data_IF_813299158191
#
_entry.id   IF_813299158191
#
_cell.length_a   1.000
_cell.length_b   1.000
_cell.length_c   1.000
_cell.angle_alpha   90.00
_cell.angle_beta   90.00
_cell.angle_gamma   90.00
#
_symmetry.space_group_name_H-M   'P 1'
#
loop_
_entity.id
_entity.type
_entity.pdbx_description
1 polymer ?
#
# COMPACT_ATOMS: atom_id res chain seq x y z
N UNK A 1 -49.08 27.08 -14.17
CA UNK A 1 -50.50 26.28 -14.18
C UNK A 1 -49.89 24.59 -14.22
N UNK A 2 -49.09 23.84 -13.68
CA UNK A 2 -48.92 22.75 -13.27
C UNK A 2 -50.36 21.75 -13.40
N UNK A 3 -50.27 20.83 -14.62
CA UNK A 3 -50.97 20.26 -15.26
C UNK A 3 -51.38 19.13 -14.22
N UNK A 4 -52.91 19.36 -13.60
CA UNK A 4 -53.81 18.25 -12.72
C UNK A 4 -53.67 16.88 -13.44
N UNK A 5 -54.22 16.93 -14.69
CA UNK A 5 -54.36 15.51 -15.55
C UNK A 5 -53.12 14.85 -15.41
N UNK A 6 -51.35 15.20 -14.92
CA UNK A 6 -50.48 14.22 -15.05
C UNK A 6 -50.34 13.39 -14.17
N UNK A 7 -51.08 13.25 -12.98
CA UNK A 7 -50.95 12.35 -11.58
C UNK A 7 -52.00 10.99 -11.45
N UNK A 8 -52.96 10.85 -12.95
CA UNK A 8 -53.61 9.98 -12.53
C UNK A 8 -53.25 8.65 -12.37
N UNK A 9 -53.38 7.97 -10.87
CA UNK A 9 -53.41 6.75 -10.71
C UNK A 9 -51.91 6.71 -9.94
N UNK A 10 -51.27 8.05 -9.84
CA UNK A 10 -49.99 7.88 -9.38
C UNK A 10 -50.32 8.27 -7.74
N UNK A 11 -49.63 7.88 -6.81
CA UNK A 11 -49.89 8.46 -5.57
C UNK A 11 -48.28 8.05 -4.45
N UNK A 12 -48.15 9.03 -3.86
CA UNK A 12 -46.84 9.27 -3.00
C UNK A 12 -47.22 8.55 -2.00
N UNK A 13 -46.66 7.35 -1.11
CA UNK A 13 -46.47 6.63 -0.13
C UNK A 13 -44.82 6.44 0.46
N UNK A 14 -45.14 7.58 1.54
CA UNK A 14 -43.74 7.69 2.23
C UNK A 14 -42.66 8.44 1.53
N UNK A 15 -41.72 7.68 1.02
CA UNK A 15 -40.67 7.90 0.19
C UNK A 15 -40.67 7.22 -1.34
N UNK A 16 -41.61 6.74 -1.44
CA UNK A 16 -41.48 6.22 -3.06
C UNK A 16 -42.96 6.53 -4.03
N UNK A 17 -43.07 6.80 -5.30
CA UNK A 17 -44.29 6.55 -5.68
C UNK A 17 -45.19 4.93 -5.57
N UNK A 18 -46.27 5.23 -5.96
CA UNK A 18 -47.23 4.24 -6.53
C UNK A 18 -48.34 4.07 -7.20
N UNK A 19 -48.22 2.97 -7.95
CA UNK A 19 -49.17 3.48 -9.43
C UNK A 19 -50.82 2.18 -8.60
N UNK A 20 -52.02 3.11 -8.81
CA UNK A 20 -53.35 2.62 -8.35
C UNK A 20 -54.30 2.90 -9.48
N UNK A 21 -54.91 1.77 -10.14
CA UNK A 21 -56.03 1.96 -10.73
C UNK A 21 -56.81 0.87 -10.69
N UNK A 22 -58.21 1.21 -10.89
CA UNK A 22 -59.52 -0.12 -10.95
C UNK A 22 -59.90 -0.03 -11.93
N UNK A 23 -61.09 -1.48 -12.22
CA UNK A 23 -61.28 -1.65 -13.46
C UNK A 23 -62.47 -2.84 -13.02
N UNK A 24 -63.13 -2.73 -13.58
CA UNK A 24 -64.48 -3.96 -13.65
C UNK A 24 -64.00 -4.85 -14.47
N UNK A 25 -64.41 -6.32 -13.92
CA UNK A 25 -64.15 -7.60 -14.77
C UNK A 25 -65.30 -7.90 -15.49
N UNK A 26 -65.12 -8.75 -16.07
CA UNK A 26 -66.00 -9.32 -16.97
C UNK A 26 -67.48 -9.50 -16.43
N UNK A 27 -67.68 -9.71 -15.15
CA UNK A 27 -68.83 -10.05 -14.13
C UNK A 27 -69.23 -8.47 -13.41
N UNK A 28 -68.83 -7.59 -14.03
CA UNK A 28 -69.02 -6.19 -13.42
C UNK A 28 -68.29 -5.72 -11.85
N UNK A 29 -67.50 -6.83 -11.12
CA UNK A 29 -66.76 -7.29 -10.01
C UNK A 29 -65.66 -6.23 -10.12
N UNK A 30 -65.66 -4.81 -8.99
CA UNK A 30 -64.91 -3.92 -9.07
C UNK A 30 -63.08 -4.70 -8.44
N UNK A 31 -62.07 -4.02 -9.47
CA UNK A 31 -60.56 -4.74 -9.24
C UNK A 31 -59.45 -3.83 -8.55
N UNK A 32 -58.56 -3.86 -8.52
CA UNK A 32 -57.54 -2.77 -8.07
C UNK A 32 -56.43 -3.48 -8.13
N UNK A 33 -55.46 -2.77 -9.05
CA UNK A 33 -54.54 -3.07 -8.93
C UNK A 33 -53.40 -1.96 -8.23
N UNK A 34 -52.43 -2.00 -7.56
CA UNK A 34 -51.68 -1.73 -6.74
C UNK A 34 -50.31 -2.12 -7.04
N UNK A 35 -49.28 -1.20 -7.24
CA UNK A 35 -48.16 -1.58 -7.34
C UNK A 35 -47.09 -0.04 -7.15
N UNK A 36 -45.87 -0.74 -6.30
CA UNK A 36 -44.74 -0.42 -6.16
C UNK A 36 -43.82 0.58 -7.24
N UNK A 37 -43.62 1.11 -7.06
CA UNK A 37 -42.71 2.09 -8.69
C UNK A 37 -41.36 2.17 -7.98
N UNK A 38 -41.11 1.99 -6.83
CA UNK A 38 -39.69 1.81 -6.30
C UNK A 38 -39.00 3.22 -6.50
N UNK A 39 -39.06 3.86 -6.62
CA UNK A 39 -38.64 5.51 -7.00
C UNK A 39 -39.38 6.66 -5.86
N UNK A 40 -38.75 7.48 -5.73
CA UNK A 40 -38.78 8.91 -4.86
C UNK A 40 -38.90 10.11 -6.24
N UNK A 41 -38.73 9.63 -7.29
CA UNK A 41 -37.83 10.73 -8.28
C UNK A 41 -39.52 10.73 -9.44
N UNK A 42 -40.50 11.71 -9.60
CA UNK A 42 -41.23 11.93 -10.47
C UNK A 42 -41.71 11.08 -12.01
N UNK A 43 -40.73 12.10 -12.15
CA UNK A 43 -39.97 11.26 -14.03
C UNK A 43 -39.84 10.17 -14.26
N UNK A 44 -38.90 9.34 -13.41
CA UNK A 44 -38.92 7.94 -13.31
C UNK A 44 -40.41 7.01 -13.12
N UNK A 45 -41.01 7.33 -12.28
CA UNK A 45 -42.39 7.14 -11.86
C UNK A 45 -43.20 7.52 -12.58
N UNK A 46 -43.22 8.17 -13.81
CA UNK A 46 -44.22 8.40 -15.01
C UNK A 46 -43.42 7.39 -16.13
N UNK A 47 -42.21 7.23 -16.10
CA UNK A 47 -41.90 6.23 -17.20
C UNK A 47 -42.32 5.20 -16.60
N UNK A 48 -41.90 4.48 -15.38
CA UNK A 48 -42.75 3.29 -15.30
C UNK A 48 -44.48 3.06 -14.90
N UNK A 49 -44.85 4.38 -14.69
CA UNK A 49 -46.82 4.01 -14.96
C UNK A 49 -46.66 3.85 -16.22
N UNK A 50 -46.21 4.58 -17.06
CA UNK A 50 -46.40 4.34 -19.19
C UNK A 50 -46.21 2.28 -19.18
N UNK A 51 -45.07 2.15 -18.80
CA UNK A 51 -44.72 0.40 -19.27
C UNK A 51 -46.08 -0.36 -18.49
N UNK A 52 -46.41 0.13 -17.40
CA UNK A 52 -47.70 -0.42 -16.66
C UNK A 52 -48.63 -0.21 -17.68
N UNK A 53 -49.17 0.91 -18.35
CA UNK A 53 -50.14 0.91 -19.62
C UNK A 53 -50.12 0.34 -20.73
N UNK A 54 -48.63 0.01 -20.75
CA UNK A 54 -48.78 -0.77 -21.90
C UNK A 54 -48.87 -2.23 -22.06
N UNK A 55 -48.48 -2.75 -20.70
CA UNK A 55 -49.24 -3.95 -19.82
C UNK A 55 -50.24 -4.29 -19.62
N UNK A 56 -50.84 -3.64 -19.57
CA UNK A 56 -52.59 -2.82 -18.85
C UNK A 56 -53.26 -4.46 -18.97
N UNK A 57 -53.70 -4.86 -20.65
CA UNK A 57 -54.36 -6.40 -20.52
C UNK A 57 -53.56 -7.23 -20.26
N UNK A 58 -52.31 -7.96 -20.02
CA UNK A 58 -51.84 -8.78 -19.30
C UNK A 58 -51.94 -8.86 -18.46
N UNK A 59 -52.00 -7.63 -17.35
CA UNK A 59 -52.52 -7.33 -15.96
C UNK A 59 -54.12 -7.46 -15.97
N UNK A 60 -55.26 -7.50 -16.75
CA UNK A 60 -56.66 -7.54 -16.71
C UNK A 60 -56.33 -9.15 -16.81
N UNK A 61 -55.74 -9.77 -17.51
CA UNK A 61 -55.98 -11.51 -17.82
C UNK A 61 -55.23 -12.15 -16.79
N UNK A 62 -54.37 -11.61 -15.98
CA UNK A 62 -53.95 -12.52 -15.20
C UNK A 62 -52.76 -12.93 -15.08
N UNK A 63 -51.52 -12.70 -16.35
CA UNK A 63 -50.65 -13.08 -16.73
C UNK A 63 -49.37 -12.60 -15.77
N UNK A 64 -48.39 -13.62 -15.55
CA UNK A 64 -47.08 -13.42 -14.56
C UNK A 64 -46.05 -13.01 -15.48
N UNK A 65 -45.65 -11.74 -15.34
CA UNK A 65 -44.82 -11.03 -15.91
C UNK A 65 -44.11 -10.49 -14.59
N UNK A 66 -42.67 -9.64 -14.89
CA UNK A 66 -42.03 -8.93 -14.20
C UNK A 66 -41.79 -8.01 -14.81
N UNK A 67 -41.27 -6.93 -13.99
CA UNK A 67 -41.66 -5.03 -14.64
C UNK A 67 -39.83 -5.07 -14.51
N UNK A 68 -39.64 -4.21 -15.69
CA UNK A 68 -38.26 -3.47 -15.91
C UNK A 68 -37.68 -2.95 -14.97
N UNK A 69 -38.60 -2.06 -13.40
CA UNK A 69 -37.91 -2.13 -12.94
C UNK A 69 -37.92 -2.62 -10.91
N UNK A 70 -38.29 -4.15 -11.47
CA UNK A 70 -38.09 -5.53 -10.65
C UNK A 70 -36.78 -6.20 -10.67
N UNK A 71 -36.03 -5.15 -11.53
CA UNK A 71 -34.76 -5.92 -11.94
C UNK A 71 -34.44 -6.84 -10.68
N UNK A 72 -34.09 -7.69 -11.19
CA UNK A 72 -33.74 -8.98 -10.60
C UNK A 72 -33.11 -9.14 -8.92
N UNK A 73 -33.89 -8.51 -8.08
CA UNK A 73 -33.87 -8.86 -6.42
C UNK A 73 -34.35 -10.15 -6.58
N UNK A 74 -33.63 -11.00 -6.87
CA UNK A 74 -33.75 -12.74 -7.06
C UNK A 74 -33.86 -13.08 -5.32
N UNK A 75 -34.59 -13.55 -4.90
CA UNK A 75 -34.14 -14.32 -3.54
C UNK A 75 -32.96 -15.29 -3.32
N UNK A 76 -32.03 -15.42 -4.76
CA UNK A 76 -30.85 -15.89 -4.86
C UNK A 76 -29.92 -14.65 -3.61
N UNK A 77 -30.71 -13.18 -3.96
CA UNK A 77 -29.69 -12.28 -4.00
C UNK A 77 -29.22 -12.51 -2.35
N UNK A 78 -29.99 -13.14 -1.44
CA UNK A 78 -29.63 -12.39 -0.17
C UNK A 78 -28.69 -12.81 0.36
N UNK A 79 -27.59 -14.47 -0.52
CA UNK A 79 -26.53 -15.16 0.04
C UNK A 79 -25.33 -14.18 -1.12
N UNK A 80 -25.82 -13.77 -1.89
CA UNK A 80 -24.84 -13.12 -2.91
C UNK A 80 -24.48 -11.29 -2.32
N UNK A 81 -25.70 -10.84 -1.65
CA UNK A 81 -25.08 -9.52 -1.23
C UNK A 81 -24.51 -9.93 0.20
N UNK A 82 -23.87 -11.10 0.83
CA UNK A 82 -23.56 -10.94 2.26
C UNK A 82 -21.86 -10.49 1.66
N UNK A 83 -21.37 -9.78 2.69
CA UNK A 83 -20.05 -9.26 2.86
C UNK A 83 -18.83 -10.07 2.43
N UNK A 84 -19.22 -11.26 3.32
CA UNK A 84 -18.12 -12.79 3.31
C UNK A 84 -17.98 -13.36 2.11
N UNK A 85 -19.08 -13.18 0.99
CA UNK A 85 -19.42 -13.70 -0.51
C UNK A 85 -18.40 -12.54 -1.49
N UNK A 86 -18.60 -11.51 -1.14
CA UNK A 86 -18.24 -10.64 -1.97
C UNK A 86 -16.70 -10.23 -2.02
N UNK A 87 -16.45 -10.84 -0.87
CA UNK A 87 -14.96 -10.88 -0.33
C UNK A 87 -14.41 -11.53 -1.22
N UNK A 88 -14.76 -12.91 -0.78
CA UNK A 88 -14.64 -13.89 -1.83
C UNK A 88 -13.94 -13.93 -3.14
N UNK A 89 -14.74 -12.81 -4.16
CA UNK A 89 -15.08 -12.78 -4.92
C UNK A 89 -14.38 -11.88 -5.90
N UNK A 90 -13.68 -10.50 -4.84
CA UNK A 90 -12.76 -9.77 -4.59
C UNK A 90 -11.34 -10.47 -4.58
N UNK A 91 -10.92 -11.43 -3.82
CA UNK A 91 -9.74 -12.11 -4.05
C UNK A 91 -9.41 -12.93 -4.86
N UNK A 92 -10.36 -13.63 -5.09
CA UNK A 92 -10.02 -14.09 -6.81
C UNK A 92 -10.05 -13.43 -8.12
N UNK A 93 -10.59 -12.16 -7.78
CA UNK A 93 -10.17 -11.13 -8.88
C UNK A 93 -8.78 -10.65 -8.46
N UNK A 94 -8.47 -10.70 -7.43
CA UNK A 94 -6.69 -10.42 -7.31
C UNK A 94 -5.80 -11.19 -7.76
N UNK A 95 -6.30 -12.86 -7.37
CA UNK A 95 -5.48 -13.56 -7.78
C UNK A 95 -5.49 -13.93 -9.31
N UNK A 96 -6.45 -13.20 -10.35
CA UNK A 96 -6.23 -13.43 -11.45
C UNK A 96 -5.18 -12.46 -12.01
N UNK A 97 -5.05 -11.24 -11.02
CA UNK A 97 -4.43 -9.92 -11.73
C UNK A 97 -2.71 -10.56 -10.88
N UNK A 98 -2.47 -11.60 -10.85
CA UNK A 98 -1.02 -12.43 -10.77
C UNK A 98 -0.39 -11.30 -8.94
N UNK A 99 -1.08 -11.12 -8.52
CA UNK A 99 -0.11 -10.59 -7.19
C UNK A 99 0.37 -11.85 -6.89
N UNK A 100 1.20 -11.31 -5.85
CA UNK A 100 2.12 -11.96 -5.39
C UNK A 100 1.41 -12.58 -4.13
N UNK A 101 1.45 -13.67 -3.78
CA UNK A 101 0.58 -14.85 -2.64
C UNK A 101 0.85 -13.64 -1.30
N UNK A 102 1.85 -13.48 -0.56
CA UNK A 102 1.92 -12.65 0.49
C UNK A 102 1.09 -11.28 0.49
N UNK A 103 0.80 -10.77 -0.95
CA UNK A 103 0.16 -9.40 -1.11
C UNK A 103 -1.37 -9.92 -1.16
N UNK A 104 -1.64 -10.98 -1.39
CA UNK A 104 -3.07 -11.28 -1.33
C UNK A 104 -3.33 -11.37 0.03
N UNK A 105 -2.83 -12.70 0.66
CA UNK A 105 -2.85 -12.76 2.03
C UNK A 105 -3.64 -11.27 2.95
N UNK A 106 -2.12 -10.41 2.73
CA UNK A 106 -2.07 -9.09 3.49
C UNK A 106 -3.52 -8.61 3.38
N UNK A 107 -4.46 -8.35 1.90
CA UNK A 107 -5.17 -7.84 1.34
C UNK A 107 -6.85 -8.80 2.04
N UNK A 108 -6.65 -10.10 2.38
CA UNK A 108 -7.35 -11.02 2.76
C UNK A 108 -7.15 -10.60 3.90
N UNK A 109 -6.47 -10.59 5.36
CA UNK A 109 -6.20 -9.99 6.57
C UNK A 109 -6.82 -8.69 7.11
N UNK A 110 -6.54 -8.28 5.86
CA UNK A 110 -7.57 -6.60 6.15
C UNK A 110 -9.23 -6.69 5.71
N UNK A 111 -9.45 -7.37 4.95
CA UNK A 111 -11.32 -8.00 4.45
C UNK A 111 -11.78 -8.69 5.97
N UNK A 112 -10.59 -9.60 6.39
CA UNK A 112 -11.43 -10.55 7.77
C UNK A 112 -11.55 -9.66 8.38
N UNK A 113 -10.87 -8.80 8.92
CA UNK A 113 -11.09 -7.23 9.87
C UNK A 113 -12.18 -6.66 9.46
N UNK A 114 -12.56 -6.35 8.55
CA UNK A 114 -13.87 -5.95 8.32
C UNK A 114 -15.06 -6.45 8.22
N UNK A 115 -14.84 -7.95 7.72
CA UNK A 115 -16.06 -8.87 8.05
C UNK A 115 -16.00 -8.51 9.70
N UNK A 116 -15.11 -9.10 10.55
CA UNK A 116 -15.09 -9.30 11.81
C UNK A 116 -15.77 -8.14 12.27
N UNK A 117 -15.46 -6.93 11.79
CA UNK A 117 -16.06 -5.32 12.73
C UNK A 117 -17.91 -5.75 11.94
N UNK A 118 -18.27 -5.88 10.86
CA UNK A 118 -19.39 -5.50 10.58
C UNK A 118 -20.43 -6.96 10.53
N UNK A 119 -19.64 -8.27 10.31
CA UNK A 119 -20.80 -9.48 10.44
C UNK A 119 -20.19 -9.89 8.81
N UNK A 120 -20.03 -11.67 8.90
CA UNK A 120 -19.89 -11.68 7.41
C UNK A 120 -21.89 -11.69 7.04
N UNK A 121 -22.48 -11.61 7.45
CA UNK A 121 -24.17 -11.74 7.04
C UNK A 121 -24.09 -10.21 6.26
N UNK A 122 -23.15 -9.29 6.74
CA UNK A 122 -23.37 -7.84 6.40
C UNK A 122 -23.72 -7.52 4.69
N UNK A 123 -24.48 -6.83 4.64
CA UNK A 123 -25.18 -6.60 3.09
C UNK A 123 -24.34 -5.52 2.76
N UNK A 124 -23.30 -6.09 1.75
CA UNK A 124 -21.94 -4.70 1.31
C UNK A 124 -22.74 -3.60 0.38
N UNK A 125 -24.21 -3.75 0.06
CA UNK A 125 -24.90 -2.37 -0.65
C UNK A 125 -25.00 -1.32 0.57
N UNK A 126 -25.06 -2.23 1.76
CA UNK A 126 -25.16 -1.14 2.55
C UNK A 126 -23.95 -0.24 3.34
N UNK A 127 -23.27 -0.55 2.88
CA UNK A 127 -21.74 0.00 3.62
C UNK A 127 -21.49 1.53 3.32
N UNK A 128 -21.09 2.25 4.51
CA UNK A 128 -21.30 3.77 4.71
C UNK A 128 -19.92 4.19 5.17
N UNK A 129 -19.64 5.50 5.57
CA UNK A 129 -18.49 6.05 5.71
C UNK A 129 -18.56 5.43 7.68
N UNK A 130 -19.86 5.55 7.98
CA UNK A 130 -19.96 5.16 9.41
C UNK A 130 -19.28 4.08 9.87
N UNK A 131 -19.66 2.83 9.14
CA UNK A 131 -19.42 1.38 8.81
C UNK A 131 -17.72 1.93 8.75
N UNK A 132 -16.87 2.84 8.25
CA UNK A 132 -15.48 2.85 7.88
C UNK A 132 -14.86 3.18 9.03
N UNK A 133 -15.93 4.28 9.64
CA UNK A 133 -14.80 5.11 11.20
C UNK A 133 -15.18 3.33 12.45
N UNK A 134 -16.36 3.04 12.17
CA UNK A 134 -16.68 1.97 13.52
C UNK A 134 -15.09 0.55 12.71
N UNK A 135 -14.76 0.72 12.01
CA UNK A 135 -13.88 0.06 11.49
C UNK A 135 -12.60 0.02 11.97
N UNK A 136 -12.54 1.22 11.91
CA UNK A 136 -11.11 2.37 12.44
C UNK A 136 -10.81 1.92 13.57
N UNK A 137 -12.41 2.38 14.72
CA UNK A 137 -12.11 2.08 16.25
C UNK A 137 -12.18 0.37 16.62
N UNK A 138 -12.58 -0.29 15.54
CA UNK A 138 -12.23 -2.20 15.90
C UNK A 138 -11.09 -2.30 16.35
N UNK A 139 -9.60 -1.15 15.99
CA UNK A 139 -8.78 -2.02 16.26
C UNK A 139 -7.92 -0.88 16.68
N UNK A 140 -8.29 -0.66 18.28
CA UNK A 140 -7.40 0.32 19.26
C UNK A 140 -5.63 -0.13 19.27
N UNK A 141 -5.45 -1.07 18.91
CA UNK A 141 -4.25 -1.96 19.42
C UNK A 141 -3.28 -1.74 18.13
N UNK A 142 -4.12 -1.52 16.96
CA UNK A 142 -2.97 -0.96 15.66
C UNK A 142 -2.49 0.29 16.13
N UNK A 143 -1.10 0.54 15.42
CA UNK A 143 -0.63 1.51 14.99
C UNK A 143 -1.29 2.24 13.96
N UNK A 144 -0.92 4.11 13.79
CA UNK A 144 -1.77 4.17 12.83
C UNK A 144 -1.18 3.89 11.66
N UNK A 145 0.21 3.50 11.35
CA UNK A 145 0.64 2.96 9.62
C UNK A 145 0.22 1.13 10.00
N UNK A 146 0.44 0.67 10.62
CA UNK A 146 -0.88 -0.62 10.73
C UNK A 146 -2.02 -0.58 10.50
N UNK A 147 -2.72 0.08 10.75
CA UNK A 147 -4.38 0.37 10.68
C UNK A 147 -4.36 1.10 9.51
N UNK A 148 -4.06 2.03 8.63
CA UNK A 148 -3.27 2.54 7.38
C UNK A 148 -3.67 1.42 6.37
N UNK A 149 -2.79 0.17 6.72
CA UNK A 149 -2.49 -1.10 5.56
C UNK A 149 -3.66 -1.38 5.38
N UNK A 150 -4.90 -1.65 6.61
CA UNK A 150 -6.18 -2.20 6.45
C UNK A 150 -6.58 -0.64 5.37
N UNK A 151 -7.15 0.13 6.32
CA UNK A 151 -7.75 1.38 5.36
C UNK A 151 -7.62 1.34 3.89
N UNK A 152 -6.20 1.31 3.53
CA UNK A 152 -6.07 1.35 1.50
C UNK A 152 -6.70 -0.25 0.99
N UNK A 153 -6.27 -1.13 1.83
CA UNK A 153 -7.05 -2.63 1.21
C UNK A 153 -8.13 -2.38 1.15
N UNK A 154 -9.15 -1.97 2.32
CA UNK A 154 -10.83 -1.45 2.16
C UNK A 154 -11.02 -0.76 1.45
N UNK A 155 -10.66 0.36 1.51
CA UNK A 155 -10.86 0.98 0.65
C UNK A 155 -10.64 1.14 -1.13
N UNK A 156 -9.57 0.41 -1.70
CA UNK A 156 -9.21 -0.82 -2.49
C UNK A 156 -10.79 -1.52 -3.14
N UNK A 157 -10.76 -2.39 -1.97
CA UNK A 157 -12.07 -3.19 -2.31
C UNK A 157 -13.58 -2.58 -2.57
N UNK A 158 -13.49 -1.34 -1.37
CA UNK A 158 -15.01 -0.28 -1.88
C UNK A 158 -14.76 0.11 -3.20
N UNK A 159 -13.82 0.72 -3.62
CA UNK A 159 -13.44 1.39 -5.30
C UNK A 159 -13.61 0.12 -5.92
N UNK A 160 -13.29 -1.19 -5.81
CA UNK A 160 -13.63 -2.10 -6.77
C UNK A 160 -15.17 -2.95 -6.87
N UNK A 161 -15.56 -2.62 -5.79
CA UNK A 161 -16.91 -2.82 -5.39
C UNK A 161 -18.29 -1.72 -6.06
N UNK A 162 -18.10 -0.63 -5.98
CA UNK A 162 -17.68 0.86 -7.07
C UNK A 162 -17.90 0.60 -8.57
N UNK A 163 -16.86 0.74 -9.05
CA UNK A 163 -16.37 -0.04 -10.29
C UNK A 163 -16.84 -1.05 -11.05
N UNK A 164 -17.09 -2.18 -10.17
CA UNK A 164 -18.12 -3.05 -10.72
C UNK A 164 -19.81 -3.17 -11.00
N UNK A 165 -20.00 -1.52 -10.14
CA UNK A 165 -21.57 -1.77 -10.50
C UNK A 165 -22.13 -1.98 -8.84
N UNK A 166 -21.81 -2.67 -7.94
CA UNK A 166 -22.06 -3.38 -6.95
C UNK A 166 -22.72 -2.40 -5.68
N UNK A 167 -21.92 -1.43 -5.81
CA UNK A 167 -22.28 -0.25 -4.61
C UNK A 167 -22.72 0.88 -5.80
N UNK A 168 -23.82 1.69 -5.85
CA UNK A 168 -23.94 2.88 -6.27
C UNK A 168 -22.94 4.17 -6.40
N UNK A 169 -22.52 4.48 -4.72
CA UNK A 169 -21.89 5.55 -4.43
C UNK A 169 -20.37 5.09 -4.39
N UNK A 170 -19.35 6.12 -4.81
CA UNK A 170 -18.05 5.69 -4.07
C UNK A 170 -17.59 6.34 -2.69
N UNK A 171 -17.18 5.48 -2.07
CA UNK A 171 -17.19 5.97 -0.61
C UNK A 171 -15.28 6.81 -0.58
N UNK A 172 -15.65 7.78 -0.37
CA UNK A 172 -14.26 8.76 0.09
C UNK A 172 -13.23 8.19 1.56
N UNK A 173 -12.67 6.96 1.36
CA UNK A 173 -12.28 6.63 2.38
C UNK A 173 -11.13 7.36 3.05
N UNK A 174 -10.55 8.16 4.06
CA UNK A 174 -9.43 8.47 4.22
C UNK A 174 -8.98 7.94 5.60
N UNK A 175 -7.34 7.88 5.08
CA UNK A 175 -6.12 7.03 5.95
C UNK A 175 -6.54 7.97 7.50
N UNK A 176 -6.38 7.28 8.61
CA UNK A 176 -5.93 8.22 9.74
C UNK A 176 -4.48 9.08 9.49
N UNK A 177 -4.53 10.16 10.12
CA UNK A 177 -3.16 10.66 10.35
C UNK A 177 -1.85 10.27 11.32
N UNK A 178 -0.93 10.07 10.14
CA UNK A 178 0.18 9.52 11.03
C UNK A 178 1.25 9.93 11.16
N UNK A 179 2.18 10.00 12.54
CA UNK A 179 2.87 10.67 13.02
C UNK A 179 3.90 11.02 11.72
N UNK A 180 4.68 11.57 11.55
CA UNK A 180 6.08 11.74 10.84
C UNK A 180 7.31 11.34 11.66
N UNK A 181 7.45 9.83 11.30
CA UNK A 181 8.52 9.64 11.76
C UNK A 181 9.79 9.07 10.86
N UNK A 182 11.17 9.99 11.57
CA UNK A 182 11.84 9.88 11.11
C UNK A 182 12.98 8.51 11.00
N UNK A 183 13.63 8.26 9.75
CA UNK A 183 14.20 6.94 9.48
C UNK A 183 15.63 6.39 10.19
N UNK A 184 14.84 5.18 10.97
CA UNK A 184 16.24 4.33 12.27
C UNK A 184 16.74 4.26 11.53
N UNK A 185 18.02 4.46 11.57
CA UNK A 185 19.57 4.02 11.20
C UNK A 185 20.52 3.76 12.50
N UNK A 186 21.54 3.70 12.13
CA UNK A 186 22.55 3.15 13.25
C UNK A 186 23.83 4.46 13.06
N UNK A 187 23.89 5.07 14.36
CA UNK A 187 25.06 6.23 14.58
C UNK A 187 26.22 5.55 14.60
N UNK A 188 27.30 5.92 14.66
CA UNK A 188 28.82 5.55 14.37
C UNK A 188 28.93 5.05 15.45
N UNK A 189 28.69 5.82 16.73
CA UNK A 189 28.87 5.08 17.84
C UNK A 189 27.84 3.51 18.30
N UNK A 190 26.80 3.33 17.42
CA UNK A 190 26.23 2.34 17.45
C UNK A 190 26.80 1.26 16.97
N UNK A 191 27.52 1.70 15.68
CA UNK A 191 27.89 0.77 14.69
C UNK A 191 29.21 0.25 15.46
N UNK A 192 30.01 0.60 16.03
CA UNK A 192 31.18 0.81 16.72
C UNK A 192 30.88 -0.52 18.09
N UNK A 193 29.78 -0.44 18.96
CA UNK A 193 29.47 -1.05 19.69
C UNK A 193 29.15 -2.18 19.41
N UNK A 194 28.22 -2.62 17.83
CA UNK A 194 27.92 -3.48 17.79
C UNK A 194 29.64 -4.15 17.27
N UNK A 195 29.94 -3.72 16.64
CA UNK A 195 31.63 -4.26 15.89
C UNK A 195 32.02 -4.36 17.05
N UNK A 196 32.71 -4.65 18.16
CA UNK A 196 33.04 -4.21 19.43
C UNK A 196 32.34 -5.88 20.44
N UNK A 197 31.66 -6.54 19.92
CA UNK A 197 31.06 -7.53 20.11
C UNK A 197 31.78 -8.68 19.84
N UNK A 198 32.15 -9.54 21.43
CA UNK A 198 32.96 -10.87 21.12
C UNK A 198 31.64 -11.50 20.45
N UNK A 199 30.30 -11.96 21.17
CA UNK A 199 29.90 -12.71 21.12
C UNK A 199 28.95 -12.77 19.38
N UNK A 200 29.35 -12.25 18.81
CA UNK A 200 28.82 -11.51 17.62
C UNK A 200 29.90 -12.15 16.23
N UNK A 201 29.54 -13.50 15.42
CA UNK A 201 31.10 -13.84 14.86
C UNK A 201 31.79 -12.70 13.34
N UNK A 202 33.02 -12.98 13.87
CA UNK A 202 33.43 -12.01 12.17
C UNK A 202 32.57 -12.35 10.99
N UNK A 203 32.51 -13.24 10.69
CA UNK A 203 31.39 -13.84 9.22
C UNK A 203 29.93 -12.41 9.45
N UNK A 204 29.49 -12.67 11.21
CA UNK A 204 28.09 -11.80 10.80
C UNK A 204 28.60 -10.20 10.96
N UNK A 205 29.66 -10.02 11.52
CA UNK A 205 30.57 -8.41 11.31
C UNK A 205 30.97 -8.06 9.60
N UNK A 206 31.26 -9.08 9.06
CA UNK A 206 31.89 -8.73 7.63
C UNK A 206 30.22 -8.66 6.80
N UNK A 207 29.33 -9.33 7.28
CA UNK A 207 28.03 -9.55 6.70
C UNK A 207 26.87 -7.88 6.25
N UNK A 208 27.09 -7.67 8.36
CA UNK A 208 26.56 -6.47 8.60
C UNK A 208 27.47 -4.78 8.05
N UNK A 209 28.79 -4.79 7.92
CA UNK A 209 29.67 -3.80 7.08
C UNK A 209 29.30 -3.72 5.56
N UNK A 210 29.32 -4.93 4.72
CA UNK A 210 28.44 -5.62 3.78
C UNK A 210 27.51 -4.54 3.01
N UNK A 211 26.20 -4.78 3.93
CA UNK A 211 25.02 -3.89 3.97
C UNK A 211 25.05 -2.78 4.35
N UNK A 212 25.85 -2.07 5.23
CA UNK A 212 26.10 -0.97 5.38
C UNK A 212 26.69 -0.61 4.41
N UNK A 213 27.72 -0.70 3.81
CA UNK A 213 28.49 -0.51 2.68
C UNK A 213 27.75 -0.53 0.99
N UNK A 214 26.81 -1.23 0.47
CA UNK A 214 26.10 -1.80 -0.20
C UNK A 214 24.64 -0.63 -0.35
N UNK A 215 24.15 -0.67 1.12
CA UNK A 215 22.75 -0.52 0.89
C UNK A 215 21.29 -1.52 0.58
N UNK A 216 21.72 -2.49 0.40
CA UNK A 216 21.06 -3.35 -0.99
C UNK A 216 20.16 -3.94 0.50
N UNK A 217 18.86 -4.40 -0.48
CA UNK A 217 17.71 -5.45 0.54
C UNK A 217 18.76 -6.75 0.73
N UNK A 218 18.16 -7.35 2.10
CA UNK A 218 19.10 -8.77 2.46
C UNK A 218 18.32 -9.37 1.26
N UNK A 219 17.75 -9.88 1.02
CA UNK A 219 17.02 -11.03 0.00
C UNK A 219 17.64 -10.87 -1.34
N UNK A 220 17.82 -9.33 -2.14
CA UNK A 220 17.99 -9.01 -2.89
C UNK A 220 19.82 -9.91 -3.68
N UNK A 221 20.56 -9.14 -3.07
CA UNK A 221 21.69 -9.33 -2.93
C UNK A 221 22.08 -11.40 -3.72
N UNK A 222 21.51 -11.71 -3.28
CA UNK A 222 21.28 -13.30 -3.44
C UNK A 222 21.26 -13.83 -4.61
N UNK A 223 20.76 -12.89 -5.87
CA UNK A 223 20.24 -13.12 -7.40
C UNK A 223 20.32 -11.98 -8.22
N UNK A 224 21.82 -11.68 -7.54
CA UNK A 224 22.44 -11.24 -8.35
C UNK A 224 23.93 -11.94 -8.76
N UNK A 225 24.64 -11.60 -9.65
CA UNK A 225 26.16 -11.84 -10.37
C UNK A 225 26.77 -10.79 -10.57
N UNK A 226 28.23 -11.21 -10.37
CA UNK A 226 29.38 -10.38 -10.46
C UNK A 226 29.80 -10.17 -12.45
N UNK A 227 29.61 -8.83 -12.67
CA UNK A 227 30.42 -8.16 -13.64
C UNK A 227 31.62 -7.32 -13.50
N UNK A 228 32.53 -8.11 -14.25
CA UNK A 228 33.76 -7.44 -14.34
C UNK A 228 34.09 -6.02 -14.36
N UNK A 229 34.84 -4.89 -13.84
CA UNK A 229 35.39 -3.62 -14.74
C UNK A 229 36.52 -3.91 -15.40
N UNK A 230 36.05 -3.29 -16.53
CA UNK A 230 37.16 -3.33 -18.10
C UNK A 230 37.37 -1.83 -18.01
N UNK A 231 38.58 -1.01 -17.54
CA UNK A 231 38.92 -0.13 -17.84
C UNK A 231 39.43 0.32 -19.33
N UNK A 232 40.04 1.58 -19.91
CA UNK A 232 39.97 2.23 -21.04
C UNK A 232 41.24 1.24 -21.67
N UNK A 233 42.53 0.77 -20.77
CA UNK A 233 43.38 0.39 -21.81
C UNK A 233 42.64 -1.45 -21.64
N UNK A 234 41.57 -1.82 -21.71
CA UNK A 234 41.50 -3.21 -21.94
C UNK A 234 41.71 -3.71 -20.55
N UNK A 235 42.13 -3.80 -19.58
CA UNK A 235 42.75 -4.46 -18.07
C UNK A 235 41.45 -4.54 -17.34
N UNK A 236 41.44 -5.62 -16.76
CA UNK A 236 40.32 -6.18 -15.88
C UNK A 236 40.67 -5.16 -14.00
N UNK A 237 39.42 -4.25 -13.97
CA UNK A 237 39.82 -4.28 -12.64
C UNK A 237 39.64 -5.11 -11.11
N UNK A 238 40.45 -4.29 -9.95
CA UNK A 238 39.70 -5.46 -8.77
C UNK A 238 38.34 -5.36 -8.63
N UNK A 239 37.98 -4.00 -8.25
CA UNK A 239 36.29 -4.04 -8.48
C UNK A 239 35.15 -4.32 -9.48
N UNK A 240 34.27 -4.89 -8.79
CA UNK A 240 33.40 -5.23 -10.18
C UNK A 240 31.88 -4.71 -9.65
N UNK A 241 31.07 -5.06 -10.69
CA UNK A 241 29.54 -4.55 -10.60
C UNK A 241 28.96 -5.78 -9.72
N UNK A 242 28.38 -5.61 -8.63
CA UNK A 242 27.45 -6.95 -8.08
C UNK A 242 25.82 -6.06 -8.98
N UNK A 243 25.60 -6.76 -10.40
CA UNK A 243 24.43 -6.89 -10.72
C UNK A 243 22.80 -7.07 -10.66
N UNK A 244 21.53 -6.78 -9.98
CA UNK A 244 21.09 -7.32 -9.75
C UNK A 244 19.78 -6.90 -10.99
N UNK A 245 19.62 -8.21 -11.68
CA UNK A 245 18.22 -8.30 -12.95
C UNK A 245 17.42 -7.88 -12.26
N UNK A 246 16.15 -6.84 -13.27
CA UNK A 246 15.07 -6.07 -12.72
C UNK A 246 14.02 -7.13 -12.45
N UNK A 247 14.03 -8.57 -13.11
CA UNK A 247 13.17 -9.43 -12.84
C UNK A 247 13.72 -10.67 -11.66
N UNK A 248 15.15 -10.14 -11.27
CA UNK A 248 15.45 -11.12 -9.95
C UNK A 248 14.59 -11.15 -8.83
N UNK A 249 14.47 -12.52 -8.30
CA UNK A 249 13.49 -12.44 -7.27
C UNK A 249 14.19 -11.63 -6.15
N UNK A 250 13.01 -11.45 -5.20
CA UNK A 250 13.38 -10.10 -4.30
C UNK A 250 13.38 -8.79 -4.48
N UNK A 251 13.28 -8.51 -5.97
CA UNK A 251 14.15 -7.32 -6.81
C UNK A 251 12.28 -6.50 -7.29
N UNK A 252 12.24 -5.91 -5.64
CA UNK A 252 11.01 -4.64 -5.81
C UNK A 252 10.90 -3.73 -6.41
N UNK A 253 12.04 -2.78 -6.85
CA UNK A 253 12.28 -2.20 -8.01
C UNK A 253 11.39 -2.27 -9.16
N UNK A 254 11.84 -3.35 -9.79
CA UNK A 254 11.92 -3.82 -11.26
C UNK A 254 12.62 -3.40 -12.46
N UNK A 255 13.99 -2.17 -11.41
CA UNK A 255 14.58 -2.15 -12.35
C UNK A 255 16.06 -2.86 -12.11
N UNK A 256 17.13 -3.18 -12.99
CA UNK A 256 18.01 -3.62 -12.95
C UNK A 256 18.77 -2.73 -11.50
N UNK A 257 19.56 -3.11 -10.94
CA UNK A 257 20.41 -2.40 -9.71
C UNK A 257 22.29 -2.79 -10.25
N UNK A 258 22.91 -1.71 -9.95
CA UNK A 258 24.09 -2.06 -9.75
C UNK A 258 24.98 -1.00 -8.82
N UNK A 259 25.85 -2.08 -8.32
CA UNK A 259 26.55 -1.86 -7.08
C UNK A 259 27.74 -2.32 -7.34
N UNK A 260 29.03 -1.22 -7.27
CA UNK A 260 30.28 -1.30 -7.03
C UNK A 260 30.24 -2.07 -5.77
N UNK A 261 31.42 -3.17 -5.76
CA UNK A 261 32.04 -4.04 -5.03
C UNK A 261 33.74 -3.79 -4.98
N UNK A 262 34.10 -3.32 -3.93
CA UNK A 262 35.62 -3.68 -3.32
C UNK A 262 35.88 -4.92 -3.39
N UNK A 263 37.42 -5.68 -3.43
CA UNK A 263 37.66 -7.24 -3.39
C UNK A 263 37.12 -7.84 -1.87
N UNK A 264 36.85 -6.48 -0.64
CA UNK A 264 36.41 -7.41 0.84
C UNK A 264 34.74 -7.46 0.28
N UNK A 265 34.16 -6.66 -0.10
CA UNK A 265 32.65 -6.82 -0.63
C UNK A 265 32.39 -7.90 -1.38
N UNK A 266 33.41 -8.32 -2.44
CA UNK A 266 33.25 -9.66 -3.65
C UNK A 266 33.08 -11.05 -2.36
N UNK A 267 34.40 -10.66 -1.63
CA UNK A 267 34.04 -12.23 -0.59
C UNK A 267 33.50 -12.46 0.47
N UNK A 268 32.47 -11.11 1.07
CA UNK A 268 31.52 -11.32 1.23
C UNK A 268 30.05 -11.48 0.20
N UNK A 269 30.17 -11.45 -0.34
CA UNK A 269 28.91 -12.00 -1.48
C UNK A 269 29.49 -13.10 -1.75
N UNK A 270 30.47 -13.62 -2.19
CA UNK A 270 30.69 -14.75 -2.44
C UNK A 270 30.42 -15.81 -1.08
N UNK A 271 30.87 -15.44 0.24
CA UNK A 271 30.41 -16.34 1.42
C UNK A 271 28.65 -16.42 1.47
N UNK A 272 28.03 -15.70 1.04
CA UNK A 272 26.51 -15.26 1.13
C UNK A 272 25.84 -16.12 -0.02
N UNK A 273 26.52 -16.47 -1.29
CA UNK A 273 26.30 -17.02 -2.38
C UNK A 273 26.48 -18.45 -1.47
N UNK A 274 27.12 -18.88 -1.37
CA UNK A 274 27.86 -20.16 -0.49
C UNK A 274 27.32 -20.76 0.78
N UNK A 275 26.56 -19.83 1.62
CA UNK A 275 25.56 -20.05 2.42
C UNK A 275 24.15 -20.19 1.57
N UNK A 276 23.66 -19.76 0.87
CA UNK A 276 22.77 -20.12 -0.05
C UNK A 276 22.69 -21.53 -0.65
N UNK A 277 23.87 -22.07 -1.29
CA UNK A 277 24.14 -23.28 -1.53
C UNK A 277 23.87 -24.08 -0.69
N UNK A 278 24.55 -24.02 0.67
CA UNK A 278 24.42 -25.12 1.73
C UNK A 278 23.36 -25.12 2.15
N UNK A 279 22.37 -23.99 1.82
CA UNK A 279 21.35 -24.48 2.67
C UNK A 279 20.04 -24.96 1.60
N UNK A 280 20.57 -24.71 0.89
CA UNK A 280 19.67 -25.46 -0.78
C UNK A 280 19.65 -26.70 -0.52
N UNK A 281 20.93 -26.78 -0.14
CA UNK A 281 21.88 -28.94 -0.18
C UNK A 281 21.23 -29.37 0.98
N UNK A 282 20.97 -28.89 1.95
CA UNK A 282 20.51 -29.53 2.93
C UNK A 282 18.92 -29.12 3.10
N UNK A 283 18.16 -29.02 2.11
CA UNK A 283 16.53 -28.58 1.50
C UNK A 283 16.19 -27.24 2.53
N UNK A 284 17.11 -26.48 3.25
CA UNK A 284 15.95 -25.51 4.06
C UNK A 284 15.47 -24.51 2.95
N UNK A 285 14.64 -23.71 3.07
CA UNK A 285 14.11 -22.57 2.10
C UNK A 285 14.93 -21.28 2.59
N UNK A 286 15.44 -20.98 1.51
CA UNK A 286 15.85 -19.44 1.28
C UNK A 286 15.30 -18.50 2.06
N UNK A 287 13.95 -18.38 2.43
CA UNK A 287 13.67 -17.54 3.55
C UNK A 287 13.67 -17.96 5.04
N UNK A 288 14.49 -19.19 4.95
CA UNK A 288 15.27 -19.07 6.64
C UNK A 288 16.21 -19.00 6.72
N UNK A 289 17.18 -18.71 5.76
CA UNK A 289 19.01 -18.50 5.75
C UNK A 289 18.58 -16.88 5.76
N UNK A 290 17.92 -16.13 5.41
CA UNK A 290 17.57 -14.70 5.55
C UNK A 290 17.20 -14.80 7.33
N UNK A 291 16.23 -15.26 7.31
CA UNK A 291 15.47 -14.83 9.18
C UNK A 291 16.63 -15.58 10.02
N UNK A 292 17.48 -16.32 10.23
CA UNK A 292 18.49 -16.34 10.61
C UNK A 292 19.39 -15.47 10.79
N UNK A 293 19.75 -14.83 9.57
CA UNK A 293 20.99 -13.42 9.88
C UNK A 293 20.28 -12.56 10.72
N UNK A 294 18.57 -12.45 10.27
CA UNK A 294 17.56 -11.04 11.14
C UNK A 294 17.58 -11.42 12.22
N UNK A 295 17.59 -12.74 11.98
CA UNK A 295 18.13 -12.87 14.18
C UNK A 295 19.22 -13.14 14.85
N UNK A 296 20.19 -13.08 14.16
CA UNK A 296 21.59 -12.97 14.69
C UNK A 296 21.68 -11.49 14.76
N UNK A 297 21.86 -10.63 13.96
CA UNK A 297 21.58 -9.41 14.24
C UNK A 297 20.90 -8.55 14.87
N UNK A 298 19.52 -9.06 14.68
CA UNK A 298 19.02 -8.51 16.48
C UNK A 298 19.06 -8.92 17.88
N UNK A 299 19.53 -9.99 17.95
CA UNK A 299 20.24 -10.58 18.91
C UNK A 299 21.31 -9.72 19.66
N UNK A 300 22.46 -9.98 18.70
CA UNK A 300 23.67 -8.91 18.56
C UNK A 300 22.98 -7.35 19.26
N UNK A 301 22.14 -6.32 18.33
CA UNK A 301 21.62 -5.46 19.18
C UNK A 301 21.06 -5.24 20.54
N UNK A 302 20.31 -6.25 21.00
CA UNK A 302 20.02 -6.26 21.95
C UNK A 302 21.30 -6.66 23.30
N UNK A 303 22.34 -7.25 22.96
CA UNK A 303 23.57 -7.67 23.64
C UNK A 303 24.41 -6.61 23.38
N UNK A 304 24.42 -5.70 22.64
CA UNK A 304 25.46 -4.43 22.61
C UNK A 304 24.98 -3.45 23.02
N UNK A 305 23.71 -3.44 24.13
CA UNK A 305 23.20 -2.33 24.69
C UNK A 305 22.67 -1.18 24.30
N UNK A 306 22.32 -1.15 23.11
CA UNK A 306 21.85 -0.37 21.79
C UNK A 306 20.51 0.16 22.39
N UNK A 307 20.02 1.36 22.75
CA UNK A 307 18.75 1.17 23.13
C UNK A 307 17.61 1.27 22.30
N UNK A 308 17.84 2.02 20.85
CA UNK A 308 16.89 1.46 19.94
C UNK A 308 16.94 0.01 19.57
N UNK A 309 15.69 -0.12 18.72
CA UNK A 309 15.30 -1.59 18.50
C UNK A 309 15.30 -1.39 17.02
N UNK A 310 16.65 -2.02 16.32
CA UNK A 310 17.52 -1.71 15.15
C UNK A 310 16.89 -2.98 14.75
N UNK A 311 16.63 -3.06 13.52
CA UNK A 311 15.88 -4.25 12.28
C UNK A 311 17.45 -4.07 11.29
N UNK A 312 17.52 -5.38 10.54
CA UNK A 312 18.47 -5.66 9.70
C UNK A 312 18.03 -4.49 8.31
N UNK A 313 17.49 -4.38 8.12
CA UNK A 313 16.66 -3.27 6.94
C UNK A 313 17.03 -1.49 8.12
N UNK A 314 17.70 -1.40 8.77
CA UNK A 314 18.07 -0.59 9.50
C UNK A 314 19.63 -0.38 9.10
N UNK A 315 20.48 -1.54 8.53
CA UNK A 315 21.62 -1.32 8.07
C UNK A 315 21.38 -0.19 6.83
N UNK A 316 20.54 -0.65 5.81
CA UNK A 316 19.90 0.15 4.39
C UNK A 316 19.95 1.72 4.61
N UNK A 317 19.10 2.42 5.98
CA UNK A 317 18.49 3.26 6.28
C UNK A 317 20.39 3.87 6.54
N UNK A 318 21.21 3.47 7.31
CA UNK A 318 22.45 3.63 7.94
C UNK A 318 22.82 4.04 6.40
N UNK A 319 23.33 3.05 5.59
CA UNK A 319 23.63 3.71 4.24
C UNK A 319 23.29 4.68 3.29
N UNK A 320 22.02 4.94 3.43
CA UNK A 320 21.40 6.30 2.66
C UNK A 320 21.80 7.22 3.56
N UNK A 321 22.02 7.53 4.68
CA UNK A 321 21.94 8.24 5.52
C UNK A 321 23.74 8.83 5.32
N UNK A 322 25.00 8.26 5.55
CA UNK A 322 26.15 7.87 5.37
C UNK A 322 26.43 8.58 3.96
N UNK A 323 25.72 7.88 2.95
CA UNK A 323 25.94 8.17 1.29
C UNK A 323 25.60 9.49 1.10
N UNK A 324 24.53 10.24 1.55
CA UNK A 324 23.83 11.78 1.74
C UNK A 324 24.47 12.48 2.36
N UNK A 325 25.26 12.38 3.60
CA UNK A 325 26.55 13.16 4.09
C UNK A 325 27.74 13.12 3.18
N UNK A 326 27.88 12.35 2.27
CA UNK A 326 29.11 12.02 1.89
C UNK A 326 28.94 12.47 0.04
N UNK A 327 28.08 12.77 -0.18
CA UNK A 327 27.50 12.89 -1.69
C UNK A 327 26.75 14.36 -1.40
N UNK A 328 26.04 14.95 -0.78
CA UNK A 328 24.95 15.86 -0.45
C UNK A 328 24.21 15.17 -1.40
N UNK A 329 23.79 14.36 -2.45
CA UNK A 329 23.06 14.33 -3.72
C UNK A 329 22.21 12.91 -2.99
N UNK A 330 20.23 13.55 -2.98
CA UNK A 330 19.48 12.37 -2.93
C UNK A 330 19.63 11.60 -3.51
N UNK A 331 19.57 11.89 -5.45
CA UNK A 331 19.62 11.14 -6.40
C UNK A 331 20.26 10.02 -6.46
N UNK A 332 21.67 10.43 -6.09
CA UNK A 332 22.29 9.26 -6.17
C UNK A 332 22.02 8.22 -5.40
N UNK A 333 21.88 8.76 -4.02
CA UNK A 333 21.28 7.61 -3.01
C UNK A 333 20.15 7.08 -3.41
N UNK A 334 19.16 7.47 -4.27
CA UNK A 334 17.73 6.85 -4.49
C UNK A 334 18.44 5.82 -6.10
N UNK A 335 19.44 6.30 -6.41
CA UNK A 335 19.89 5.51 -7.47
C UNK A 335 20.64 4.06 -7.38
N UNK A 336 21.46 4.45 -6.13
CA UNK A 336 22.30 3.20 -5.48
C UNK A 336 21.54 2.76 -4.62
N UNK A 337 20.26 2.92 -4.40
CA UNK A 337 19.36 1.99 -3.35
C UNK A 337 18.11 1.63 -4.62
N UNK A 338 18.28 1.68 -5.49
CA UNK A 338 17.32 1.00 -6.34
C UNK A 338 16.15 1.54 -6.23
N UNK A 339 15.49 2.41 -5.34
CA UNK A 339 14.21 3.26 -4.83
C UNK A 339 14.05 3.90 -6.70
N UNK A 340 12.09 3.45 -6.78
CA UNK A 340 11.53 3.74 -7.65
C UNK A 340 10.74 5.09 -7.88
N UNK A 341 11.31 5.54 -6.49
CA UNK A 341 10.37 7.12 -6.47
C UNK A 341 11.59 7.66 -5.62
N UNK A 342 11.54 8.88 -5.69
CA UNK A 342 12.31 10.10 -4.80
C UNK A 342 11.99 10.41 -2.94
N UNK A 343 10.54 10.27 -3.36
CA UNK A 343 10.21 10.42 -1.94
C UNK A 343 9.90 9.13 -1.26
N UNK A 344 11.05 8.27 -1.40
CA UNK A 344 10.91 7.21 -0.70
C UNK A 344 12.60 7.71 0.16
N UNK A 345 13.42 8.48 -0.49
CA UNK A 345 14.36 9.22 -0.06
C UNK A 345 15.22 10.15 0.46
N UNK A 346 13.73 11.01 -0.22
CA UNK A 346 13.72 12.55 0.92
C UNK A 346 13.49 12.64 2.13
N UNK A 347 13.22 11.07 2.61
CA UNK A 347 13.05 11.40 4.34
C UNK A 347 14.21 11.44 4.77
N UNK A 348 14.98 10.70 4.57
CA UNK A 348 16.69 11.52 4.65
C UNK A 348 17.16 12.16 4.42
N UNK A 349 16.73 13.13 3.52
CA UNK A 349 17.08 15.16 3.32
C UNK A 349 16.69 15.70 4.26
N UNK A 350 15.36 15.04 5.36
CA UNK A 350 14.76 15.95 6.41
C UNK A 350 15.35 15.34 7.73
N UNK A 351 16.26 15.11 7.64
CA UNK A 351 17.20 14.47 9.02
C UNK A 351 18.12 16.19 9.42
N UNK A 352 17.72 16.55 10.73
CA UNK A 352 18.71 17.63 10.54
C UNK A 352 20.02 17.59 10.57
N UNK A 353 20.78 18.52 10.32
CA UNK A 353 22.47 18.78 10.03
C UNK A 353 22.98 18.39 11.53
N UNK A 354 22.76 18.65 12.21
CA UNK A 354 22.98 19.00 13.78
C UNK A 354 22.75 17.45 14.35
N UNK A 355 22.06 16.71 14.13
CA UNK A 355 21.77 15.57 14.25
C UNK A 355 23.07 14.67 13.81
N UNK A 356 22.61 14.73 12.50
CA UNK A 356 23.91 14.03 11.54
C UNK A 356 25.57 13.89 12.28
N UNK A 357 25.67 15.51 12.73
CA UNK A 357 26.89 15.75 13.08
C UNK A 357 27.11 15.51 14.58
N UNK A 358 26.33 14.86 15.40
CA UNK A 358 26.40 14.21 16.39
C UNK A 358 26.60 12.75 16.25
N UNK A 359 25.90 12.24 15.49
CA UNK A 359 25.30 10.43 14.99
C UNK A 359 26.81 10.06 13.88
N UNK A 360 27.19 10.92 12.99
CA UNK A 360 28.42 10.51 12.67
C UNK A 360 29.84 11.99 12.57
N UNK A 361 30.43 11.73 13.77
CA UNK A 361 31.45 12.61 13.94
C UNK A 361 32.40 12.24 13.25
N UNK A 362 33.26 11.67 12.69
CA UNK A 362 34.04 11.32 11.90
C UNK A 362 33.87 11.64 10.31
N UNK A 363 32.80 12.30 9.77
CA UNK A 363 31.80 12.03 8.56
C UNK A 363 31.63 14.05 8.65
N UNK A 364 32.05 14.57 10.03
CA UNK A 364 31.45 16.07 10.24
C UNK A 364 31.86 16.98 9.35
N UNK A 365 32.92 16.72 8.40
CA UNK A 365 33.80 17.69 7.33
C UNK A 365 32.79 17.35 6.46
N UNK A 366 32.13 16.60 5.80
CA UNK A 366 31.42 16.18 4.32
C UNK A 366 29.43 16.86 4.62
N UNK A 367 29.48 17.20 6.34
CA UNK A 367 28.17 17.91 6.32
C UNK A 367 28.66 19.19 6.31
N UNK A 368 27.19 19.68 5.07
CA UNK A 368 27.14 21.44 4.52
C UNK A 368 27.16 22.13 5.96
N UNK A 369 27.77 23.42 6.33
CA UNK A 369 27.52 24.41 7.44
C UNK A 369 26.30 25.10 6.75
N UNK A 370 25.48 25.18 7.79
CA UNK A 370 24.27 26.08 7.67
C UNK A 370 24.88 27.48 7.33
N UNK A 371 24.52 28.15 5.71
CA UNK A 371 25.19 29.70 5.49
C UNK A 371 24.99 30.25 7.09
N UNK A 372 26.13 30.84 7.32
CA UNK A 372 25.87 32.09 8.61
C UNK A 372 25.33 33.31 7.64
N UNK A 373 24.20 33.28 7.61
CA UNK A 373 23.38 34.52 6.80
C UNK A 373 23.90 35.96 7.41
N UNK A 374 24.39 35.70 8.75
CA UNK A 374 24.88 37.24 9.10
C UNK A 374 26.56 37.84 8.79
N UNK A 375 27.02 36.73 8.09
CA UNK A 375 28.47 37.08 7.12
C UNK A 375 28.05 38.45 6.16
N UNK A 376 26.74 38.25 5.69
CA UNK A 376 26.34 39.06 4.53
C UNK A 376 26.08 40.32 5.13
N UNK A 377 25.94 40.79 6.39
CA UNK A 377 25.42 41.93 7.23
C UNK A 377 26.97 42.75 7.45
N UNK A 378 27.85 41.71 7.92
CA UNK A 378 29.05 42.70 8.56
C UNK A 378 29.95 43.22 7.07
N UNK A 379 29.88 43.09 6.33
CA UNK A 379 30.90 43.63 5.03
C UNK A 379 30.21 44.82 4.24
N UNK A 380 29.23 45.53 4.79
CA UNK A 380 28.53 47.06 4.35
C UNK A 380 28.81 46.78 3.00
N UNK A 381 28.14 46.11 1.79
CA UNK A 381 27.55 46.78 0.88
C UNK A 381 26.47 46.53 0.20
N UNK A 382 25.82 47.74 0.39
CA UNK A 382 24.65 47.77 -0.27
C UNK A 382 24.09 46.53 -1.65
N UNK A 383 22.83 46.24 -1.73
CA UNK A 383 22.86 45.15 -2.48
C UNK A 383 21.90 46.71 -3.01
N UNK A 384 22.35 47.37 -4.82
CA UNK A 384 21.75 48.01 -5.45
C UNK A 384 20.60 47.50 -6.02
N UNK A 385 19.49 47.37 -5.86
CA UNK A 385 18.18 46.93 -6.18
C UNK A 385 18.36 47.21 -7.90
N UNK A 386 18.83 46.68 -8.96
CA UNK A 386 18.18 47.00 -10.16
C UNK A 386 16.72 46.95 -10.42
N UNK A 387 15.73 47.42 -10.68
CA UNK A 387 14.56 47.54 -11.09
C UNK A 387 14.87 47.88 -13.09
N UNK A 388 14.54 46.89 -13.91
CA UNK A 388 13.97 46.57 -15.11
C UNK A 388 12.92 45.55 -14.98
#
# INVERSE_FOLDING_TARGET
MTDKTDRKNLRKKGNTFQFRKSWRDENGIRKLYIKSLQTSILTIARKRQEEIYGRWNEIVAGDDFSWSWEGQHNRTTLKESRLDGVVEQYIKHKEAENLAKKSIMRIRNSLDNLINCLGSGFNYNAISLDNIDDFKKSMPHKTPRGLNIDVRNVRAFCNWLFHTGRINRQLPIKQVKEPEQEPQYLSEDEITKLMSLDSLSERMKRIIKFYIATGQRIASVFFGHLKPIIDDDGKILDDKYLIIPADAPHNKSKREIEVLLDYQCQEVWNELIEMKKEGEEQGYMFSSLTLKICKEFKRAVKESGIRSNHHFHNLRHTFAVIELIQTGNVYKVKEQMGHSSITVTEMYAKIKARKLKADFPSLVSHIPEVPKRLNFIQNGTPIVAHKG
#
